data_IF_638359602208
#
_entry.id   IF_638359602208
#
_cell.length_a   1.000
_cell.length_b   1.000
_cell.length_c   1.000
_cell.angle_alpha   90.00
_cell.angle_beta   90.00
_cell.angle_gamma   90.00
#
_symmetry.space_group_name_H-M   'P 1'
#
loop_
_entity.id
_entity.type
_entity.pdbx_description
1 polymer ?
#
# COMPACT_ATOMS: atom_id res chain seq x y z
N UNK A 1 17.96 16.35 7.76
CA UNK A 1 16.25 15.92 8.00
C UNK A 1 15.99 15.75 6.05
N UNK A 2 15.94 14.37 6.05
CA UNK A 2 16.01 13.41 4.60
C UNK A 2 15.13 14.50 3.65
N UNK A 3 15.25 15.15 2.71
CA UNK A 3 14.54 14.85 1.44
C UNK A 3 14.39 13.82 0.90
N UNK A 4 12.92 12.95 1.02
CA UNK A 4 12.83 11.99 0.30
C UNK A 4 12.60 12.62 -1.20
N UNK A 5 13.28 12.91 -2.24
CA UNK A 5 12.77 13.30 -3.29
C UNK A 5 12.36 12.27 -4.23
N UNK A 6 11.01 11.99 -4.47
CA UNK A 6 10.43 11.10 -5.76
C UNK A 6 10.89 10.87 -6.57
N UNK A 7 11.43 10.05 -7.07
CA UNK A 7 12.06 9.68 -8.28
C UNK A 7 10.89 9.12 -8.73
N UNK A 8 10.29 9.55 -9.80
CA UNK A 8 8.92 8.48 -10.62
C UNK A 8 10.11 7.60 -12.01
N UNK A 9 11.08 8.01 -11.95
CA UNK A 9 12.08 7.29 -13.22
C UNK A 9 12.06 6.21 -12.83
N UNK A 10 12.76 4.93 -13.51
CA UNK A 10 13.58 3.94 -13.27
C UNK A 10 14.45 4.47 -13.10
N UNK A 11 15.11 3.26 -11.71
CA UNK A 11 17.03 3.52 -11.18
C UNK A 11 17.72 3.52 -12.57
N UNK A 12 18.92 3.83 -12.88
CA UNK A 12 20.11 4.07 -13.29
C UNK A 12 19.94 2.64 -13.98
N UNK A 13 20.23 1.90 -14.87
CA UNK A 13 20.37 0.21 -15.33
C UNK A 13 21.38 -0.02 -14.52
N UNK A 14 22.81 0.51 -14.00
CA UNK A 14 23.56 0.30 -13.21
C UNK A 14 23.25 0.07 -11.49
N UNK A 15 22.74 0.60 -11.11
CA UNK A 15 22.42 0.82 -9.69
C UNK A 15 20.96 -0.17 -9.82
N UNK A 16 20.45 -0.81 -10.82
CA UNK A 16 19.39 -1.73 -10.54
C UNK A 16 20.15 -3.00 -9.79
N UNK A 17 21.41 -3.48 -10.57
CA UNK A 17 21.93 -4.78 -9.81
C UNK A 17 22.92 -4.04 -8.80
N UNK A 18 23.02 -3.66 -8.55
CA UNK A 18 24.30 -2.48 -7.24
C UNK A 18 23.58 -3.11 -5.75
N UNK A 19 24.05 -4.35 -5.50
CA UNK A 19 23.91 -4.98 -4.10
C UNK A 19 24.09 -3.87 -3.28
N UNK A 20 23.27 -3.72 -2.10
CA UNK A 20 23.50 -2.63 -1.15
C UNK A 20 24.63 -3.46 -0.12
N UNK A 21 25.67 -2.43 0.03
CA UNK A 21 26.89 -2.96 1.02
C UNK A 21 26.29 -3.12 2.67
N UNK A 22 26.87 -3.25 3.60
CA UNK A 22 26.81 -3.58 4.98
C UNK A 22 26.61 -2.10 5.49
N UNK A 23 27.32 -0.95 5.18
CA UNK A 23 27.21 0.26 5.29
C UNK A 23 25.81 1.33 5.23
N UNK A 24 25.68 0.91 3.76
CA UNK A 24 23.94 1.19 3.51
C UNK A 24 23.16 0.43 3.66
N UNK A 25 22.66 -0.75 3.74
CA UNK A 25 21.83 -1.49 4.68
C UNK A 25 21.62 -1.11 6.46
N UNK A 26 22.51 -0.52 7.04
CA UNK A 26 22.67 0.25 8.55
C UNK A 26 21.83 1.14 8.12
N UNK A 27 21.97 1.81 7.39
CA UNK A 27 21.14 3.54 6.97
C UNK A 27 19.76 2.56 7.01
N UNK A 28 18.89 1.70 5.94
CA UNK A 28 17.88 1.48 6.17
C UNK A 28 16.51 1.33 7.38
N UNK A 29 15.54 2.52 7.03
CA UNK A 29 15.20 2.21 8.35
C UNK A 29 13.98 0.59 8.27
N UNK A 30 14.52 0.32 9.65
CA UNK A 30 13.65 -1.08 9.91
C UNK A 30 12.32 -0.70 10.62
N UNK A 31 11.23 -1.09 10.32
CA UNK A 31 9.80 -1.16 11.08
C UNK A 31 9.41 -2.48 11.44
N UNK A 32 9.54 -2.41 12.71
CA UNK A 32 9.56 -4.11 13.63
C UNK A 32 8.31 -4.29 13.92
N UNK A 33 8.40 -5.69 14.00
CA UNK A 33 6.56 -6.42 13.81
C UNK A 33 5.87 -5.90 15.04
N UNK A 34 6.45 -6.25 16.37
CA UNK A 34 5.72 -5.80 17.33
C UNK A 34 5.59 -3.73 17.41
N UNK A 35 5.64 -3.41 16.72
CA UNK A 35 5.69 -2.09 16.50
C UNK A 35 3.88 -1.55 16.53
N UNK A 36 3.61 -0.72 16.54
CA UNK A 36 1.81 -0.17 16.03
C UNK A 36 1.60 -0.50 14.63
N UNK A 37 0.32 -0.66 14.71
CA UNK A 37 0.02 -0.77 13.25
C UNK A 37 0.48 0.27 12.09
N UNK A 38 0.92 0.10 11.24
CA UNK A 38 1.10 1.28 9.95
C UNK A 38 0.38 1.11 8.72
N UNK A 39 -0.16 2.13 8.70
CA UNK A 39 -0.86 2.13 7.28
C UNK A 39 -0.19 2.40 6.39
N UNK A 40 0.22 2.26 4.92
CA UNK A 40 0.87 2.83 4.07
C UNK A 40 0.06 3.19 2.51
N UNK A 41 0.66 3.88 1.73
CA UNK A 41 0.02 3.76 0.28
C UNK A 41 1.73 4.08 -0.55
N UNK A 42 1.64 4.53 -1.56
CA UNK A 42 2.43 4.79 -2.41
C UNK A 42 3.11 3.45 -3.31
N UNK A 43 3.19 2.43 -2.84
CA UNK A 43 3.40 1.05 -3.54
C UNK A 43 2.77 0.74 -4.71
N UNK A 44 1.56 1.04 -5.75
CA UNK A 44 0.95 0.99 -6.58
C UNK A 44 0.15 -0.59 -6.84
N UNK A 45 0.02 -1.00 -5.19
CA UNK A 45 -0.15 -2.55 -5.39
C UNK A 45 -0.81 -3.16 -6.42
N UNK A 46 -1.11 -4.27 -6.89
CA UNK A 46 -1.85 -4.55 -7.90
C UNK A 46 -2.29 -6.03 -7.44
N UNK A 47 -4.02 -6.54 -7.65
CA UNK A 47 -4.37 -7.57 -7.34
C UNK A 47 -5.25 -7.20 -6.36
N UNK A 48 -5.18 -8.66 -5.31
CA UNK A 48 -6.32 -8.54 -3.83
C UNK A 48 -5.32 -7.56 -2.96
N UNK A 49 -5.98 -7.10 -1.94
CA UNK A 49 -5.62 -6.57 -0.85
C UNK A 49 -5.08 -7.19 0.30
N UNK A 50 -4.08 -7.48 0.58
CA UNK A 50 -3.52 -8.45 1.40
C UNK A 50 -2.53 -7.81 2.63
N UNK A 51 -2.48 -8.46 3.41
CA UNK A 51 -1.34 -7.64 4.78
C UNK A 51 0.31 -7.92 4.04
N UNK A 52 1.11 -7.11 4.10
CA UNK A 52 2.29 -7.06 4.06
C UNK A 52 2.91 -7.80 5.44
N UNK A 53 2.91 -7.26 6.34
CA UNK A 53 2.74 -8.23 7.90
C UNK A 53 1.61 -8.01 8.42
N UNK A 54 1.93 -8.51 9.94
CA UNK A 54 0.71 -8.78 10.74
C UNK A 54 0.17 -7.57 11.71
N UNK A 55 1.30 -6.54 11.38
CA UNK A 55 1.22 -4.74 12.04
C UNK A 55 0.93 -3.76 10.53
N UNK A 56 1.64 -4.16 9.21
CA UNK A 56 1.53 -3.42 8.25
C UNK A 56 0.23 -3.73 6.92
N UNK A 57 -0.43 -2.45 6.54
CA UNK A 57 -1.35 -2.40 5.94
C UNK A 57 -1.30 -1.25 4.37
N UNK A 58 -1.49 -1.94 3.05
CA UNK A 58 -0.86 -0.85 2.55
C UNK A 58 -2.26 -0.94 1.75
N UNK A 59 -3.15 0.55 1.34
CA UNK A 59 -4.30 1.13 1.13
C UNK A 59 -4.15 1.19 -0.57
N UNK A 60 -2.59 1.88 -0.78
CA UNK A 60 -2.40 1.91 -2.36
C UNK A 60 -2.69 0.66 -3.27
N UNK A 61 -3.84 0.71 -3.96
CA UNK A 61 -3.77 -0.54 -5.00
C UNK A 61 -4.48 -0.06 -6.39
N UNK A 62 -3.56 1.24 -6.80
CA UNK A 62 -3.84 2.05 -7.90
C UNK A 62 -4.59 1.92 -8.37
N UNK A 63 -5.96 3.06 -7.39
CA UNK A 63 -7.30 3.29 -8.06
C UNK A 63 -7.11 4.25 -9.22
N UNK A 64 -6.27 5.18 -9.19
CA UNK A 64 -6.36 6.05 -10.76
C UNK A 64 -5.67 5.15 -11.74
N UNK A 65 -5.45 4.21 -11.87
CA UNK A 65 -5.10 3.57 -13.03
C UNK A 65 -6.12 2.40 -12.78
N UNK A 66 -7.15 2.76 -12.63
CA UNK A 66 -8.58 1.33 -12.71
C UNK A 66 -8.28 -0.01 -12.11
N UNK A 67 -7.31 0.39 -10.61
CA UNK A 67 -7.24 -0.23 -10.02
C UNK A 67 -8.53 -1.22 -8.91
N UNK A 68 -8.21 -0.78 -7.64
CA UNK A 68 -9.01 -0.77 -6.18
C UNK A 68 -8.61 0.05 -5.12
N UNK A 69 -9.88 0.74 -5.27
CA UNK A 69 -9.96 1.84 -3.91
C UNK A 69 -10.24 1.20 -3.25
N UNK A 70 -9.16 0.96 -2.06
CA UNK A 70 -9.27 0.56 -0.57
C UNK A 70 -9.12 1.06 0.22
N UNK A 71 -10.09 0.53 1.72
CA UNK A 71 -9.83 0.92 2.91
C UNK A 71 -9.72 -0.32 3.58
N UNK A 72 -9.28 -0.17 4.90
CA UNK A 72 -9.26 -0.89 6.02
C UNK A 72 -10.36 -0.65 7.14
N UNK A 73 -11.20 -1.31 8.08
CA UNK A 73 -12.01 -0.98 9.08
C UNK A 73 -10.94 -1.12 10.29
N UNK A 74 -9.90 -0.45 11.09
CA UNK A 74 -9.40 -0.54 12.09
C UNK A 74 -10.13 -0.25 13.29
N UNK A 75 -9.94 -1.79 14.60
CA UNK A 75 -10.99 -1.56 15.41
C UNK A 75 -9.67 -1.45 16.50
N UNK A 76 -8.68 -0.79 16.67
CA UNK A 76 -7.61 -0.64 17.72
C UNK A 76 -7.08 -2.00 18.29
N UNK A 77 -7.20 -2.60 17.24
CA UNK A 77 -5.96 -4.22 16.76
C UNK A 77 -4.64 -3.80 16.86
N UNK A 78 -3.91 -4.21 17.43
CA UNK A 78 -2.45 -4.50 17.03
C UNK A 78 -2.04 -5.47 16.23
N UNK A 79 -2.94 -6.44 15.49
CA UNK A 79 -2.09 -7.44 14.98
C UNK A 79 -3.68 -7.10 13.85
N UNK A 80 -3.69 -6.71 12.67
CA UNK A 80 -4.31 -6.41 11.95
C UNK A 80 -4.64 -7.95 11.05
N UNK A 81 -6.25 -8.06 10.94
CA UNK A 81 -6.98 -8.86 9.91
C UNK A 81 -7.17 -8.27 8.45
N UNK A 82 -6.99 -9.32 7.57
CA UNK A 82 -7.17 -9.02 5.97
C UNK A 82 -8.52 -9.54 5.71
N UNK A 83 -9.36 -10.04 7.02
CA UNK A 83 -10.52 -9.83 6.54
C UNK A 83 -11.64 -7.97 6.70
N UNK A 84 -10.58 -7.16 7.17
CA UNK A 84 -10.93 -5.66 7.70
C UNK A 84 -10.50 -4.67 6.31
N UNK A 85 -10.24 -5.15 5.52
CA UNK A 85 -10.15 -4.89 4.03
C UNK A 85 -11.18 -5.08 3.29
N UNK A 86 -11.81 -3.43 2.87
CA UNK A 86 -13.21 -3.08 2.08
C UNK A 86 -12.65 -2.67 1.05
N UNK A 87 -13.24 -3.04 -0.34
CA UNK A 87 -12.73 -2.70 -1.39
C UNK A 87 -13.81 -2.52 -2.66
N UNK A 88 -13.57 -1.79 -3.90
CA UNK A 88 -14.41 -1.81 -4.82
C UNK A 88 -13.17 -1.66 -5.86
N UNK A 89 -14.03 -2.34 -7.13
CA UNK A 89 -12.99 -2.15 -8.41
C UNK A 89 -13.50 -0.91 -9.20
N UNK A 90 -12.26 -0.09 -9.19
CA UNK A 90 -12.72 1.54 -10.13
C UNK A 90 -12.75 0.87 -11.71
N UNK A 91 -13.82 1.26 -12.09
CA UNK A 91 -14.43 1.18 -13.96
C UNK A 91 -13.09 1.75 -14.62
N UNK A 92 -13.58 1.68 -15.74
CA UNK A 92 -12.73 2.20 -17.04
C UNK A 92 -13.60 3.43 -17.55
N UNK A 93 -14.86 3.55 -16.77
CA UNK A 93 -15.76 4.68 -17.71
C UNK A 93 -16.19 5.00 -16.51
N UNK A 94 -16.66 6.53 -16.33
CA UNK A 94 -17.12 7.36 -15.24
C UNK A 94 -18.11 6.93 -14.89
N UNK A 95 -18.80 6.74 -15.70
CA UNK A 95 -20.66 6.10 -15.86
C UNK A 95 -20.84 5.16 -15.03
N UNK A 96 -19.86 4.11 -14.84
CA UNK A 96 -20.24 2.49 -14.51
C UNK A 96 -19.73 2.45 -12.76
N UNK A 97 -19.66 3.77 -12.23
CA UNK A 97 -18.95 3.75 -10.90
C UNK A 97 -20.70 3.58 -10.16
N UNK A 98 -20.65 2.92 -9.29
CA UNK A 98 -21.66 2.65 -8.38
C UNK A 98 -22.46 3.79 -7.46
N UNK A 99 -23.44 4.15 -7.38
CA UNK A 99 -23.62 4.93 -6.57
C UNK A 99 -23.74 4.82 -5.32
N UNK A 100 -23.37 5.97 -4.62
CA UNK A 100 -23.03 5.83 -2.99
C UNK A 100 -24.00 5.03 -2.20
N UNK A 101 -25.42 4.67 -2.77
CA UNK A 101 -26.46 4.16 -2.18
C UNK A 101 -26.28 2.43 -2.54
N UNK A 102 -25.59 1.97 -3.83
CA UNK A 102 -25.52 0.75 -3.68
C UNK A 102 -24.24 0.22 -3.75
N UNK A 103 -23.03 0.72 -3.10
CA UNK A 103 -22.17 0.34 -1.95
C UNK A 103 -22.43 -0.42 -0.82
N UNK A 104 -22.97 -1.55 -1.04
CA UNK A 104 -23.35 -2.13 0.03
C UNK A 104 -22.23 -2.76 1.22
N UNK A 105 -22.21 -1.72 2.83
CA UNK A 105 -21.14 -2.09 3.76
C UNK A 105 -21.86 -3.09 4.85
N UNK A 106 -23.07 -4.39 3.86
CA UNK A 106 -22.44 -5.82 4.59
C UNK A 106 -21.44 -6.27 5.25
#
# INVERSE_FOLDING_TARGET
MGDVVFQPDNLPGDLETHALSNEERQQLSYYGPDQPPLFIGHYWCEGIPALPARNIACLDYSAVKYGRLVAYRWNGEATLNADHFVWIKVPKEERALPRSWEIDFD
#
